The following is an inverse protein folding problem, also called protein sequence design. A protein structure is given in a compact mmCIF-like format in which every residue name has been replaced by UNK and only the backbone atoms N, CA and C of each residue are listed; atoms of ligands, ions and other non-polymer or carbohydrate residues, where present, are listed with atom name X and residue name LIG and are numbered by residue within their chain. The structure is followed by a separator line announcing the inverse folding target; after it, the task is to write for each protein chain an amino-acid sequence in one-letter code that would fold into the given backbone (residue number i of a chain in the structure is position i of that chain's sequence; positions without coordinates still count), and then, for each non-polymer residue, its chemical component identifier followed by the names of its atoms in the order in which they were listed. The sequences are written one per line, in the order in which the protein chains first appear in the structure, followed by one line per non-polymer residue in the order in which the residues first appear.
data_IF_944470748344
#
_entry.id   IF_944470748344
#
_cell.length_a   1.000
_cell.length_b   1.000
_cell.length_c   1.000
_cell.angle_alpha   90.00
_cell.angle_beta   90.00
_cell.angle_gamma   90.00
#
_symmetry.space_group_name_H-M   'P 1'
#
loop_
_entity.id
_entity.type
_entity.pdbx_description
1 polymer ?
#
# COMPACT_ATOMS: atom_id res chain seq x y z
N UNK A 1 -13.57 16.15 11.26
CA UNK A 1 -15.35 16.00 11.60
C UNK A 1 -15.33 14.60 10.84
N UNK A 2 -15.61 13.02 11.20
CA UNK A 2 -15.46 12.29 10.14
C UNK A 2 -17.27 12.03 10.28
N UNK A 3 -17.25 11.83 9.08
CA UNK A 3 -18.45 11.64 8.55
C UNK A 3 -18.94 9.78 8.71
N UNK A 4 -19.57 9.62 10.00
CA UNK A 4 -19.70 8.17 10.08
C UNK A 4 -20.84 7.65 8.87
N UNK A 5 -20.67 7.52 7.69
CA UNK A 5 -21.73 7.02 6.97
C UNK A 5 -22.23 5.42 7.24
N UNK A 6 -23.74 5.44 7.58
CA UNK A 6 -24.26 4.25 7.90
C UNK A 6 -24.33 3.23 6.72
N UNK A 7 -24.42 2.60 6.62
CA UNK A 7 -25.20 1.11 5.39
C UNK A 7 -26.50 1.19 5.74
N UNK A 8 -27.32 0.91 4.92
CA UNK A 8 -28.64 0.06 5.12
C UNK A 8 -28.65 -1.25 5.78
N UNK A 9 -30.23 -1.79 5.69
CA UNK A 9 -30.64 -2.90 6.48
C UNK A 9 -29.66 -3.65 5.30
N UNK A 10 -29.18 -3.50 3.81
CA UNK A 10 -28.52 -4.49 3.11
C UNK A 10 -27.01 -4.51 2.91
N UNK A 11 -26.27 -3.58 3.58
CA UNK A 11 -24.81 -3.50 3.66
C UNK A 11 -24.71 -2.81 2.33
N UNK A 12 -25.58 -1.49 2.36
CA UNK A 12 -25.12 -0.92 0.85
C UNK A 12 -25.12 0.64 1.03
N UNK A 13 -24.29 1.28 0.73
CA UNK A 13 -23.99 2.70 1.51
C UNK A 13 -24.49 3.74 0.63
N UNK A 14 -25.36 4.41 0.50
CA UNK A 14 -26.24 5.56 -0.29
C UNK A 14 -25.60 6.51 -0.13
N UNK A 15 -25.53 7.84 -1.37
CA UNK A 15 -25.52 9.25 -0.81
C UNK A 15 -26.42 9.64 -0.69
N UNK A 16 -26.44 11.06 -0.61
CA UNK A 16 -27.37 11.75 -0.19
C UNK A 16 -28.59 11.88 -1.15
N UNK A 17 -28.50 11.65 -1.99
CA UNK A 17 -29.50 11.34 -3.70
C UNK A 17 -29.79 9.86 -3.37
N UNK A 18 -29.65 9.14 -2.94
CA UNK A 18 -29.50 7.30 -2.61
C UNK A 18 -29.35 6.68 -3.77
N UNK A 19 -28.30 7.21 -4.55
CA UNK A 19 -27.71 6.34 -5.42
C UNK A 19 -26.48 5.56 -4.13
N UNK A 20 -26.34 4.49 -4.88
CA UNK A 20 -25.54 3.28 -4.15
C UNK A 20 -23.62 3.77 -4.22
N UNK A 21 -23.39 3.87 -3.37
CA UNK A 21 -22.03 4.57 -3.04
C UNK A 21 -20.74 3.88 -2.53
N UNK A 22 -19.93 3.42 -2.90
CA UNK A 22 -18.54 2.86 -2.15
C UNK A 22 -17.70 3.45 -0.80
N UNK A 23 -17.32 2.91 0.01
CA UNK A 23 -16.93 3.62 0.97
C UNK A 23 -16.06 4.92 0.72
N UNK A 24 -15.29 4.47 -0.37
CA UNK A 24 -14.32 5.86 -0.92
C UNK A 24 -15.07 6.85 -1.62
N UNK A 25 -16.84 7.23 -1.48
CA UNK A 25 -17.78 8.08 -2.53
C UNK A 25 -18.04 7.73 -3.83
N UNK A 26 -16.92 6.90 -3.85
CA UNK A 26 -17.15 6.35 -5.72
C UNK A 26 -18.79 6.27 -5.94
N UNK A 27 -19.47 6.48 -7.11
CA UNK A 27 -21.02 6.35 -7.32
C UNK A 27 -20.30 4.57 -7.96
N UNK A 28 -21.56 3.48 -7.59
CA UNK A 28 -21.43 2.36 -8.48
C UNK A 28 -22.84 2.82 -9.21
N UNK A 29 -22.42 2.93 -10.66
CA UNK A 29 -23.15 3.09 -12.17
C UNK A 29 -23.22 1.31 -12.00
N UNK A 30 -24.75 0.66 -12.02
CA UNK A 30 -24.81 -0.48 -12.30
C UNK A 30 -26.05 0.09 -13.66
N UNK A 31 -26.46 -0.18 -14.90
CA UNK A 31 -27.00 -0.19 -16.10
C UNK A 31 -27.97 -1.48 -15.41
N UNK A 32 -29.07 -1.08 -16.68
CA UNK A 32 -30.40 -1.90 -16.46
C UNK A 32 -29.32 -3.54 -17.05
N UNK A 33 -29.09 -3.29 -18.34
CA UNK A 33 -28.49 -4.45 -19.25
C UNK A 33 -27.70 -5.34 -18.19
N UNK A 34 -26.66 -4.55 -17.42
CA UNK A 34 -26.09 -5.08 -16.62
C UNK A 34 -26.81 -6.04 -15.29
N UNK A 35 -27.78 -5.35 -14.97
CA UNK A 35 -28.62 -6.27 -13.81
C UNK A 35 -29.34 -7.18 -14.66
N UNK A 36 -29.73 -7.44 -15.84
CA UNK A 36 -30.44 -8.59 -17.05
C UNK A 36 -28.87 -9.33 -17.08
N UNK A 37 -27.85 -8.79 -17.55
CA UNK A 37 -26.70 -10.17 -17.89
C UNK A 37 -26.61 -11.00 -16.21
N UNK A 38 -26.52 -9.79 -15.43
CA UNK A 38 -26.62 -10.84 -13.91
C UNK A 38 -27.37 -11.45 -13.38
N UNK A 39 -28.90 -11.59 -13.85
CA UNK A 39 -30.13 -12.22 -13.30
C UNK A 39 -29.96 -13.49 -14.54
N UNK A 40 -29.49 -13.23 -15.80
CA UNK A 40 -29.69 -14.22 -16.82
C UNK A 40 -28.63 -15.20 -16.13
N UNK A 41 -27.55 -14.46 -15.80
CA UNK A 41 -26.22 -15.63 -15.62
C UNK A 41 -26.46 -16.87 -14.43
N UNK A 42 -26.96 -15.86 -13.34
CA UNK A 42 -27.65 -16.77 -11.99
C UNK A 42 -28.62 -17.74 -12.32
N UNK A 43 -29.45 -17.18 -12.95
CA UNK A 43 -30.83 -18.23 -13.73
C UNK A 43 -30.14 -19.71 -14.46
N UNK A 44 -29.34 -19.37 -15.12
CA UNK A 44 -28.40 -20.42 -16.08
C UNK A 44 -27.65 -21.34 -15.18
N UNK A 45 -26.97 -20.65 -14.20
CA UNK A 45 -25.86 -20.94 -13.16
C UNK A 45 -27.15 -22.11 -11.36
N UNK A 46 -28.01 -21.73 -11.65
CA UNK A 46 -28.96 -22.22 -10.66
C UNK A 46 -28.68 -21.59 -9.54
N UNK A 47 -28.25 -20.28 -9.58
CA UNK A 47 -27.70 -20.09 -8.13
C UNK A 47 -26.57 -19.65 -7.96
N UNK A 48 -25.43 -20.34 -8.37
CA UNK A 48 -23.92 -20.55 -7.63
C UNK A 48 -22.88 -18.98 -8.41
N UNK A 49 -22.85 -18.56 -7.18
CA UNK A 49 -21.59 -17.42 -7.51
C UNK A 49 -20.46 -17.42 -8.03
N UNK A 50 -20.61 -17.20 -9.35
CA UNK A 50 -19.07 -16.85 -10.45
C UNK A 50 -18.48 -15.87 -9.63
N UNK A 51 -17.47 -16.54 -8.57
CA UNK A 51 -16.23 -15.42 -8.04
C UNK A 51 -15.09 -15.16 -8.95
N UNK A 52 -14.50 -14.25 -9.33
CA UNK A 52 -13.58 -14.60 -10.31
C UNK A 52 -12.86 -15.63 -9.71
N UNK A 53 -11.77 -16.52 -10.76
CA UNK A 53 -10.89 -17.57 -10.76
C UNK A 53 -9.87 -17.32 -9.32
N UNK A 54 -9.22 -16.17 -8.77
CA UNK A 54 -8.32 -15.53 -8.34
C UNK A 54 -9.53 -15.98 -6.72
N UNK A 55 -10.57 -15.58 -6.59
CA UNK A 55 -11.33 -15.79 -5.71
C UNK A 55 -12.28 -17.11 -5.30
N UNK A 56 -12.12 -17.80 -6.41
CA UNK A 56 -12.55 -19.19 -6.63
C UNK A 56 -12.73 -20.12 -4.98
N UNK A 57 -11.87 -20.09 -4.30
CA UNK A 57 -11.73 -20.18 -2.81
C UNK A 57 -12.26 -19.87 -1.59
N UNK A 58 -12.73 -18.21 -2.04
CA UNK A 58 -12.69 -17.10 -0.66
C UNK A 58 -14.08 -17.46 -0.72
N UNK A 59 -15.30 -17.81 -1.68
CA UNK A 59 -16.49 -17.54 -1.40
C UNK A 59 -17.13 -19.04 -1.45
N UNK A 60 -16.81 -20.37 -0.87
CA UNK A 60 -17.20 -21.88 -0.61
C UNK A 60 -18.10 -21.22 0.59
N UNK A 61 -19.75 -20.61 0.23
CA UNK A 61 -20.59 -20.67 1.20
C UNK A 61 -20.84 -21.91 1.51
N UNK A 62 -20.61 -22.58 2.71
CA UNK A 62 -21.15 -23.59 2.97
C UNK A 62 -22.63 -24.04 2.53
N UNK A 63 -23.07 -24.93 1.78
CA UNK A 63 -24.49 -25.07 1.27
C UNK A 63 -24.99 -24.63 2.76
N UNK A 64 -26.14 -23.95 2.51
CA UNK A 64 -27.13 -23.38 3.65
C UNK A 64 -28.30 -24.21 3.82
N UNK A 65 -27.97 -25.75 4.81
CA UNK A 65 -28.82 -26.00 4.70
C UNK A 65 -29.23 -25.06 6.06
N UNK A 66 -30.60 -25.44 6.85
CA UNK A 66 -31.27 -24.39 7.53
C UNK A 66 -30.64 -24.96 8.42
N UNK A 67 -29.57 -24.73 8.95
CA UNK A 67 -28.83 -24.57 10.46
C UNK A 67 -28.52 -23.38 10.86
N UNK A 68 -29.34 -23.07 11.95
CA UNK A 68 -29.20 -21.52 12.35
C UNK A 68 -27.63 -21.42 12.60
N UNK A 69 -27.19 -20.28 12.22
CA UNK A 69 -25.36 -19.87 12.63
C UNK A 69 -25.53 -20.04 13.78
N UNK A 70 -24.72 -20.86 14.39
CA UNK A 70 -24.07 -20.82 15.73
C UNK A 70 -23.95 -19.66 16.40
N UNK A 71 -24.47 -18.43 16.60
CA UNK A 71 -24.11 -17.91 16.92
C UNK A 71 -23.51 -18.40 18.57
N UNK A 72 -22.03 -18.03 19.00
CA UNK A 72 -21.57 -18.46 20.38
C UNK A 72 -22.60 -17.98 21.38
N UNK A 73 -23.29 -18.59 22.18
CA UNK A 73 -24.34 -18.13 23.14
C UNK A 73 -23.86 -16.70 23.47
N UNK A 74 -25.02 -15.70 24.07
CA UNK A 74 -24.12 -14.55 24.38
C UNK A 74 -24.26 -13.55 25.00
N UNK A 75 -23.24 -14.67 25.69
CA UNK A 75 -22.74 -14.29 27.36
C UNK A 75 -21.65 -14.78 27.52
N UNK A 76 -20.72 -15.86 26.57
CA UNK A 76 -19.46 -15.92 26.73
C UNK A 76 -17.98 -15.21 26.68
N UNK A 77 -18.43 -13.74 26.06
CA UNK A 77 -17.60 -12.65 25.85
C UNK A 77 -17.48 -11.62 27.18
N UNK A 78 -17.11 -11.93 28.30
CA UNK A 78 -17.02 -10.68 29.15
C UNK A 78 -15.84 -10.00 28.60
N UNK A 79 -16.71 -8.44 29.50
CA UNK A 79 -15.67 -7.30 28.70
C UNK A 79 -14.07 -7.38 29.45
N UNK A 80 -13.60 -7.97 30.15
CA UNK A 80 -12.48 -8.07 30.55
C UNK A 80 -11.61 -9.13 29.60
N UNK A 81 -12.58 -10.51 29.19
CA UNK A 81 -11.95 -11.05 27.70
C UNK A 81 -11.43 -10.16 26.82
N UNK A 82 -12.59 -9.14 26.37
CA UNK A 82 -12.69 -8.53 25.02
C UNK A 82 -11.06 -7.35 25.38
N UNK A 83 -11.12 -6.89 26.41
CA UNK A 83 -10.31 -5.60 27.08
C UNK A 83 -8.65 -6.52 26.66
N UNK A 84 -8.23 -7.98 27.27
CA UNK A 84 -7.38 -8.61 27.03
C UNK A 84 -7.15 -9.44 25.64
N UNK A 85 -8.04 -9.86 24.93
CA UNK A 85 -7.63 -9.94 23.41
C UNK A 85 -7.08 -9.04 22.76
N UNK A 86 -8.15 -7.34 22.58
CA UNK A 86 -7.77 -6.53 22.39
C UNK A 86 -6.32 -6.22 22.23
N UNK A 87 -5.84 -6.06 23.45
CA UNK A 87 -4.32 -5.58 24.51
C UNK A 87 -3.40 -6.59 23.86
N UNK A 88 -3.78 -7.62 23.86
CA UNK A 88 -2.85 -9.13 23.07
C UNK A 88 -2.55 -8.77 21.75
N UNK A 89 -3.60 -8.55 20.84
CA UNK A 89 -3.87 -7.94 19.77
C UNK A 89 -2.30 -6.92 19.23
N UNK A 90 -3.04 -5.64 20.18
CA UNK A 90 -1.90 -4.22 19.78
C UNK A 90 0.04 -4.71 20.08
N UNK A 91 -0.30 -5.82 21.32
CA UNK A 91 1.27 -6.13 21.38
C UNK A 91 1.46 -7.05 20.56
N UNK A 92 0.78 -7.65 19.48
CA UNK A 92 1.69 -8.91 18.70
C UNK A 92 2.34 -7.63 17.69
N UNK A 93 1.00 -6.57 17.27
CA UNK A 93 1.38 -5.53 16.32
C UNK A 93 2.41 -4.80 16.46
N UNK A 94 2.53 -4.62 17.36
CA UNK A 94 3.74 -3.78 18.02
C UNK A 94 5.30 -4.73 17.85
N UNK A 95 4.90 -5.70 18.32
CA UNK A 95 6.63 -6.54 17.65
C UNK A 95 6.97 -6.37 16.45
N UNK A 96 5.35 -6.77 15.51
CA UNK A 96 5.45 -6.91 13.80
C UNK A 96 6.25 -5.65 13.76
N UNK A 97 5.87 -4.38 13.72
CA UNK A 97 6.17 -3.29 13.43
C UNK A 97 7.61 -3.57 13.80
N UNK A 98 8.15 -3.52 15.30
CA UNK A 98 9.46 -3.30 15.33
C UNK A 98 10.64 -4.18 15.09
N UNK A 99 10.19 -4.97 14.29
CA UNK A 99 10.85 -6.02 13.87
C UNK A 99 11.09 -5.70 12.32
N UNK A 100 9.68 -5.10 11.54
CA UNK A 100 9.79 -5.12 10.72
C UNK A 100 10.91 -3.24 10.34
N UNK A 101 10.91 -2.41 11.36
CA UNK A 101 11.52 -1.35 11.47
C UNK A 101 13.15 -1.93 11.18
N UNK A 102 13.35 -2.60 12.10
CA UNK A 102 14.54 -2.93 12.48
C UNK A 102 15.19 -4.17 11.06
N UNK A 103 14.28 -4.55 10.34
CA UNK A 103 14.96 -5.17 8.85
C UNK A 103 15.18 -4.06 8.12
N UNK A 104 13.91 -2.27 8.19
CA UNK A 104 14.52 -1.21 7.27
C UNK A 104 15.59 -0.78 7.66
N UNK A 105 16.08 -0.72 8.51
CA UNK A 105 16.84 0.17 9.16
C UNK A 105 18.34 -0.48 8.73
N UNK A 106 18.00 -2.17 9.21
CA UNK A 106 19.60 -2.77 8.51
C UNK A 106 19.93 -2.69 7.38
N UNK A 107 19.20 -2.28 6.63
CA UNK A 107 19.25 -1.64 4.89
C UNK A 107 19.51 -0.52 4.59
N UNK A 108 19.03 0.39 5.51
CA UNK A 108 18.80 1.81 4.42
C UNK A 108 20.19 2.37 5.77
N UNK A 109 20.41 2.15 6.59
CA UNK A 109 21.76 2.69 7.24
C UNK A 109 23.13 2.27 6.04
N UNK A 110 23.53 0.74 6.02
CA UNK A 110 24.63 0.79 4.87
C UNK A 110 24.04 1.54 3.24
N UNK A 111 23.01 1.86 2.97
CA UNK A 111 22.83 2.46 1.76
C UNK A 111 22.40 3.69 1.71
N UNK A 112 22.33 4.45 3.25
CA UNK A 112 22.50 5.85 3.29
C UNK A 112 23.74 6.36 3.55
N UNK A 113 25.05 5.70 4.17
CA UNK A 113 26.08 5.88 4.44
C UNK A 113 26.71 5.66 3.26
N UNK A 114 26.69 5.09 1.66
CA UNK A 114 27.13 4.24 0.36
C UNK A 114 26.69 5.73 -0.07
N UNK A 115 25.31 6.13 -0.18
CA UNK A 115 25.28 7.26 -1.04
C UNK A 115 25.98 8.22 -0.27
N UNK A 116 25.96 8.67 0.73
CA UNK A 116 27.04 9.86 1.53
C UNK A 116 28.13 9.70 0.80
N UNK A 117 29.01 8.54 1.16
CA UNK A 117 30.35 8.46 0.64
C UNK A 117 30.29 8.52 -0.88
N UNK A 118 29.47 7.90 -1.79
CA UNK A 118 29.59 8.39 -3.39
C UNK A 118 29.50 9.82 -3.39
N UNK A 119 29.06 9.96 -2.98
CA UNK A 119 28.03 12.08 -3.27
C UNK A 119 29.65 12.66 -2.70
N UNK A 120 30.42 12.27 -1.92
CA UNK A 120 31.69 13.03 -1.64
C UNK A 120 32.57 12.56 -2.46
N UNK A 121 32.70 11.44 -2.72
CA UNK A 121 33.85 11.17 -4.01
C UNK A 121 34.09 11.87 -5.01
N UNK A 122 32.08 12.10 -5.65
CA UNK A 122 31.91 12.99 -6.94
C UNK A 122 32.14 13.78 -6.53
N UNK A 123 32.04 14.65 -5.68
CA UNK A 123 32.79 16.08 -5.09
C UNK A 123 33.99 16.77 -5.08
N UNK A 124 34.73 15.58 -4.60
CA UNK A 124 35.97 15.46 -4.77
C UNK A 124 36.94 15.24 -6.33
N UNK A 125 36.08 14.38 -6.99
CA UNK A 125 36.70 13.93 -8.68
C UNK A 125 35.72 15.24 -9.05
N UNK A 126 35.37 16.06 -8.72
CA UNK A 126 34.96 17.55 -9.98
C UNK A 126 36.25 18.65 -9.59
N UNK A 127 36.48 18.65 -8.28
CA UNK A 127 37.60 19.47 -7.88
C UNK A 127 38.83 19.19 -8.16
N UNK A 128 39.15 17.46 -8.35
CA UNK A 128 40.51 17.52 -9.30
C UNK A 128 40.42 17.90 -10.53
N UNK A 129 39.21 17.35 -11.47
CA UNK A 129 39.49 17.83 -12.77
C UNK A 129 39.34 19.44 -12.93
N UNK A 130 38.14 19.95 -12.46
CA UNK A 130 38.69 21.67 -12.17
C UNK A 130 40.19 22.23 -11.86
N UNK A 131 40.75 21.78 -10.67
CA UNK A 131 42.20 22.09 -10.79
C UNK A 131 43.47 21.55 -11.63
N UNK A 132 43.00 20.30 -12.26
CA UNK A 132 43.67 19.89 -13.48
C UNK A 132 43.45 21.01 -14.71
N UNK A 133 42.44 21.06 -14.91
CA UNK A 133 42.17 22.22 -16.28
C UNK A 133 42.65 23.29 -15.58
N UNK A 134 42.90 24.26 -14.56
CA UNK A 134 43.56 25.38 -14.33
C UNK A 134 44.88 25.24 -14.70
N UNK A 135 45.64 23.91 -13.87
CA UNK A 135 47.19 23.65 -13.75
C UNK A 135 47.39 23.87 -15.63
N UNK A 136 46.79 22.88 -16.34
CA UNK A 136 47.12 22.64 -17.52
C UNK A 136 46.88 23.83 -18.86
N UNK A 137 45.99 24.69 -18.31
CA UNK A 137 45.67 26.15 -18.68
C UNK A 137 47.00 27.36 -18.88
N UNK A 138 47.40 27.08 -17.41
CA UNK A 138 48.88 27.79 -16.74
C UNK A 138 49.64 27.55 -17.43
N UNK A 139 50.23 26.45 -17.81
CA UNK A 139 51.48 25.63 -18.48
C UNK A 139 51.51 25.81 -20.19
N UNK A 140 50.05 25.65 -20.69
CA UNK A 140 50.13 26.00 -22.44
C UNK A 140 50.51 27.72 -22.17
N UNK A 141 50.14 28.54 -21.27
CA UNK A 141 49.96 30.24 -21.13
C UNK A 141 51.60 30.54 -21.24
N UNK A 142 52.36 29.32 -19.85
CA UNK A 142 54.06 29.89 -19.75
C UNK A 142 54.51 29.80 -21.20
N UNK A 143 53.98 28.09 -21.67
CA UNK A 143 55.16 27.65 -22.80
C UNK A 143 55.00 28.46 -24.14
N UNK A 144 53.57 29.52 -24.28
CA UNK A 144 53.53 30.35 -25.16
C UNK A 144 54.34 31.72 -25.05
N UNK A 145 54.43 32.60 -24.29
CA UNK A 145 55.56 33.30 -23.63
C UNK A 145 56.61 33.29 -23.69
N UNK A 146 57.34 31.75 -23.53
CA UNK A 146 58.64 31.66 -23.90
C UNK A 146 59.18 31.49 -25.61
N UNK A 147 58.45 30.84 -26.31
CA UNK A 147 58.66 31.30 -27.75
C UNK A 147 58.32 32.52 -28.30
N UNK A 148 58.11 33.50 -27.57
CA UNK A 148 58.26 34.89 -27.94
C UNK A 148 59.21 35.79 -27.72
N UNK A 149 60.03 35.12 -26.66
CA UNK A 149 61.53 36.31 -26.08
C UNK A 149 62.63 35.42 -26.70
N UNK A 150 62.44 35.21 -27.65
CA UNK A 150 63.99 34.01 -28.33
C UNK A 150 64.04 34.74 -29.60
#
# INVERSE_FOLDING_TARGET
MICVVQPDEYGVYKNKEGNAKTMYERIINVSKEDIEAILEVADTLGGRYQSLPQYERCFEMPRVHPTPPYLPEANTYTRDLVKDLIEDVFKAQDRIFDEFYKKIDAIYFPLDNSVSWLSKCMDEQLKLDYTYEIIKRQKEHDARGEKQSN
#
